data_IF_070870968152
#
_entry.id   IF_070870968152
#
_cell.length_a   1.000
_cell.length_b   1.000
_cell.length_c   1.000
_cell.angle_alpha   90.00
_cell.angle_beta   90.00
_cell.angle_gamma   90.00
#
_symmetry.space_group_name_H-M   'P 1'
#
loop_
_entity.id
_entity.type
_entity.pdbx_description
1 polymer ?
#
# COMPACT_ATOMS: atom_id res chain seq x y z
N UNK A 1 0.48 10.87 -5.18
CA UNK A 1 -0.66 11.30 -3.73
C UNK A 1 -1.43 10.12 -4.10
N UNK A 2 -2.07 9.15 -4.81
CA UNK A 2 -2.94 8.49 -4.00
C UNK A 2 -2.90 6.98 -3.18
N UNK A 3 -1.87 7.24 -3.37
CA UNK A 3 -1.41 6.24 -1.58
C UNK A 3 -1.10 6.86 -0.56
N UNK A 4 -1.62 8.13 -0.47
CA UNK A 4 -1.65 8.79 1.22
C UNK A 4 0.22 8.84 1.78
N UNK A 5 1.15 8.48 1.00
CA UNK A 5 2.27 8.58 1.73
C UNK A 5 2.70 9.53 3.14
N UNK A 6 2.40 10.89 2.09
CA UNK A 6 2.62 12.46 3.01
C UNK A 6 1.94 12.43 4.21
N UNK A 7 1.21 11.55 4.57
CA UNK A 7 0.27 11.67 5.21
C UNK A 7 0.78 10.39 6.45
N UNK A 8 0.69 9.13 5.95
CA UNK A 8 0.84 7.76 7.00
C UNK A 8 2.34 7.62 6.41
N UNK A 9 3.40 7.84 5.93
CA UNK A 9 4.99 7.88 5.60
C UNK A 9 5.10 6.60 5.46
N UNK A 10 4.39 6.15 4.60
CA UNK A 10 4.44 4.55 4.13
C UNK A 10 3.83 3.03 5.23
N UNK A 11 3.46 3.52 6.06
CA UNK A 11 2.72 2.53 6.63
C UNK A 11 1.29 2.21 6.40
N UNK A 12 1.18 0.69 7.04
CA UNK A 12 -0.12 0.17 5.68
C UNK A 12 -0.82 0.25 6.53
N UNK A 13 -1.56 1.62 6.43
CA UNK A 13 -2.76 1.95 7.04
C UNK A 13 -4.24 1.59 6.30
N UNK A 14 -5.22 1.45 6.90
CA UNK A 14 -6.19 1.00 5.79
C UNK A 14 -6.66 1.38 4.64
N UNK A 15 -6.46 3.13 4.85
CA UNK A 15 -6.45 3.79 3.72
C UNK A 15 -5.45 3.55 2.45
N UNK A 16 -4.24 3.05 3.06
CA UNK A 16 -3.01 2.66 2.15
C UNK A 16 -3.41 1.37 1.16
N UNK A 17 -4.27 0.37 1.96
CA UNK A 17 -4.22 -0.70 1.77
C UNK A 17 -5.90 -0.79 0.53
N UNK A 18 -6.44 0.14 1.11
CA UNK A 18 -7.44 0.64 0.28
C UNK A 18 -6.69 1.03 -0.98
N UNK A 19 -6.12 2.38 -1.33
CA UNK A 19 -5.13 2.64 -2.01
C UNK A 19 -4.59 1.35 -3.51
N UNK A 20 -3.77 0.54 -2.13
CA UNK A 20 -3.28 -0.70 -2.96
C UNK A 20 -4.11 -1.45 -3.94
N UNK A 21 -5.55 -1.94 -3.43
CA UNK A 21 -6.62 -2.89 -3.76
C UNK A 21 -6.91 -2.08 -5.25
N UNK A 22 -7.18 -0.73 -5.57
CA UNK A 22 -7.59 -0.03 -6.44
C UNK A 22 -6.56 0.47 -7.07
N UNK A 23 -5.23 1.18 -7.31
CA UNK A 23 -4.64 1.47 -7.73
C UNK A 23 -2.82 0.08 -7.94
N UNK A 24 -3.17 -0.73 -7.88
CA UNK A 24 -2.33 -2.23 -7.30
C UNK A 24 -1.08 -1.19 -6.65
N UNK A 25 0.11 -1.72 -6.38
CA UNK A 25 1.46 -1.55 -5.79
C UNK A 25 1.92 -1.02 -7.15
N UNK A 26 2.54 0.16 -6.58
CA UNK A 26 3.88 0.87 -7.16
C UNK A 26 5.01 0.22 -6.97
N UNK A 27 6.82 1.17 -7.89
CA UNK A 27 7.64 0.30 -7.12
C UNK A 27 8.55 0.71 -6.47
N UNK A 28 8.23 1.62 -5.63
CA UNK A 28 8.45 1.85 -4.09
C UNK A 28 7.75 1.22 -3.16
N UNK A 29 7.02 0.70 -3.36
CA UNK A 29 6.27 -0.83 -2.49
C UNK A 29 7.25 -1.97 -2.53
N UNK A 30 7.86 -2.14 -1.01
CA UNK A 30 8.24 -3.34 -0.72
C UNK A 30 7.40 -4.41 -1.04
N UNK A 31 6.88 -5.35 -1.75
CA UNK A 31 6.25 -6.55 -2.25
C UNK A 31 6.12 -7.51 -1.05
N UNK A 32 7.74 -8.20 -0.47
CA UNK A 32 7.58 -8.59 0.33
C UNK A 32 6.44 -8.15 1.74
N UNK A 33 6.18 -7.12 1.74
CA UNK A 33 5.45 -6.10 2.72
C UNK A 33 4.21 -6.30 3.03
N UNK A 34 3.44 -6.95 2.07
CA UNK A 34 1.84 -6.73 1.12
C UNK A 34 1.63 -8.07 1.22
N UNK A 35 1.73 -8.95 2.08
CA UNK A 35 1.18 -10.20 2.27
C UNK A 35 0.08 -10.56 2.53
N UNK A 36 -0.85 -9.17 3.37
CA UNK A 36 -2.38 -8.66 3.21
C UNK A 36 -3.07 -8.59 2.09
N UNK A 37 -2.29 -8.04 0.63
CA UNK A 37 -2.56 -7.75 -0.81
C UNK A 37 -2.50 -8.72 -1.05
N UNK A 38 -1.52 -9.98 -1.32
CA UNK A 38 -1.63 -11.64 -1.79
C UNK A 38 -2.36 -12.42 -0.90
N UNK A 39 -3.11 -12.35 -0.19
CA UNK A 39 -3.77 -13.13 0.23
C UNK A 39 -2.56 -14.29 1.32
N UNK A 40 -1.80 -14.43 1.72
CA UNK A 40 -0.88 -15.33 2.46
C UNK A 40 -0.94 -15.12 4.09
#
# INVERSE_FOLDING_TARGET
PQYGFAVHKGYGTRRHYAALREYGPCEIHRRTFLKKLHGD
#
